data_IF_599305018231
#
_entry.id   IF_599305018231
#
_cell.length_a   1.000
_cell.length_b   1.000
_cell.length_c   1.000
_cell.angle_alpha   90.00
_cell.angle_beta   90.00
_cell.angle_gamma   90.00
#
_symmetry.space_group_name_H-M   'P 1'
#
loop_
_entity.id
_entity.type
_entity.pdbx_description
1 polymer ?
#
# COMPACT_ATOMS: atom_id res chain seq x y z
N UNK A 1 -11.32 -2.27 22.22
CA UNK A 1 -11.94 -1.46 21.01
C UNK A 1 -11.55 -0.14 21.50
N UNK A 2 -10.07 0.77 21.16
CA UNK A 2 -10.36 1.78 21.43
C UNK A 2 -11.23 2.98 20.76
N UNK A 3 -11.74 3.79 21.85
CA UNK A 3 -12.42 5.08 21.17
C UNK A 3 -12.05 5.56 20.56
N UNK A 4 -12.96 5.85 19.21
CA UNK A 4 -12.49 6.80 18.36
C UNK A 4 -12.91 8.18 19.04
N UNK A 5 -11.64 9.32 19.03
CA UNK A 5 -12.12 10.29 19.31
C UNK A 5 -12.91 11.58 18.89
N UNK A 6 -13.28 11.47 18.03
CA UNK A 6 -14.87 11.67 17.65
C UNK A 6 -14.58 13.09 16.38
N UNK A 7 -13.38 13.13 16.32
CA UNK A 7 -13.11 14.52 15.35
C UNK A 7 -13.17 13.83 13.88
N UNK A 8 -14.40 13.57 13.90
CA UNK A 8 -14.28 12.75 12.33
C UNK A 8 -14.20 13.63 11.06
N UNK A 9 -14.54 15.30 11.21
CA UNK A 9 -14.03 15.73 10.21
C UNK A 9 -12.60 15.26 9.48
N UNK A 10 -11.71 15.61 10.80
CA UNK A 10 -10.10 15.76 10.61
C UNK A 10 -10.00 13.73 10.40
N UNK A 11 -10.62 13.29 10.79
CA UNK A 11 -10.17 11.98 10.69
C UNK A 11 -10.38 11.25 9.28
N UNK A 12 -11.38 11.98 8.39
CA UNK A 12 -11.95 12.49 6.64
C UNK A 12 -11.32 12.79 6.00
N UNK A 13 -10.33 14.14 6.47
CA UNK A 13 -9.62 14.56 5.82
C UNK A 13 -7.98 13.93 5.66
N UNK A 14 -7.48 13.18 6.74
CA UNK A 14 -6.53 12.21 6.86
C UNK A 14 -6.32 11.16 5.72
N UNK A 15 -7.57 10.56 5.50
CA UNK A 15 -8.52 9.65 4.89
C UNK A 15 -7.97 9.79 3.60
N UNK A 16 -9.08 10.80 2.94
CA UNK A 16 -8.36 11.33 1.58
C UNK A 16 -7.53 11.86 1.37
N UNK A 17 -6.36 12.51 2.74
CA UNK A 17 -5.30 12.63 2.08
C UNK A 17 -4.50 11.65 1.74
N UNK A 18 -4.75 10.47 2.79
CA UNK A 18 -3.68 9.24 1.98
C UNK A 18 -4.76 8.62 0.87
N UNK A 19 -5.77 8.27 0.08
CA UNK A 19 -6.49 8.40 -0.56
C UNK A 19 -5.57 8.89 -1.76
N UNK A 20 -5.38 10.51 -2.15
CA UNK A 20 -4.51 11.04 -2.72
C UNK A 20 -3.83 10.51 -3.49
N UNK A 21 -2.59 10.92 -2.00
CA UNK A 21 -1.19 10.07 -2.07
C UNK A 21 -0.84 8.52 -2.48
N UNK A 22 -1.63 7.73 -1.94
CA UNK A 22 -1.93 6.55 -2.76
C UNK A 22 -2.14 6.30 -3.96
N UNK A 23 -3.02 7.21 -4.18
CA UNK A 23 -3.40 7.06 -5.68
C UNK A 23 -2.66 7.93 -6.87
N UNK A 24 -1.62 8.84 -6.36
CA UNK A 24 -0.61 9.46 -7.35
C UNK A 24 0.53 8.51 -7.36
N UNK A 25 0.80 8.24 -6.37
CA UNK A 25 2.14 7.08 -6.02
C UNK A 25 2.38 6.53 -7.32
N UNK A 26 1.51 5.73 -8.00
CA UNK A 26 1.89 4.94 -8.84
C UNK A 26 3.03 5.17 -10.21
N UNK A 27 1.75 6.11 -10.34
CA UNK A 27 2.38 7.31 -11.79
C UNK A 27 3.46 7.77 -11.63
N UNK A 28 3.85 8.62 -10.16
CA UNK A 28 5.17 9.17 -9.99
C UNK A 28 6.12 8.23 -9.88
N UNK A 29 6.00 6.83 -9.13
CA UNK A 29 6.95 5.49 -9.14
C UNK A 29 7.48 5.76 -10.35
N UNK A 30 6.69 5.32 -11.42
CA UNK A 30 6.78 5.03 -12.91
C UNK A 30 7.41 6.46 -13.78
N UNK A 31 7.28 7.77 -13.06
CA UNK A 31 7.85 8.74 -13.60
C UNK A 31 9.65 8.19 -13.45
N UNK A 32 10.10 8.09 -11.92
CA UNK A 32 10.97 8.10 -11.84
C UNK A 32 12.04 6.87 -12.42
N UNK A 33 10.89 5.82 -12.85
CA UNK A 33 11.48 4.36 -12.98
C UNK A 33 11.84 4.83 -14.48
N UNK A 34 11.63 5.77 -15.39
CA UNK A 34 11.66 6.14 -16.74
C UNK A 34 13.74 5.95 -16.54
N UNK A 35 14.33 6.26 -15.57
CA UNK A 35 15.90 6.59 -15.01
C UNK A 35 16.42 5.54 -14.30
N UNK A 36 15.55 5.29 -12.95
CA UNK A 36 15.96 4.79 -11.77
C UNK A 36 15.61 3.15 -12.11
N UNK A 37 16.12 2.03 -11.59
CA UNK A 37 15.60 0.93 -11.83
C UNK A 37 14.39 0.93 -10.52
N UNK A 38 13.81 -0.24 -10.35
CA UNK A 38 12.84 -0.77 -9.19
C UNK A 38 13.74 -0.62 -7.94
N UNK A 39 14.98 -1.26 -7.63
CA UNK A 39 15.40 -0.92 -6.20
C UNK A 39 16.07 -0.12 -5.87
N UNK A 40 16.44 0.88 -6.71
CA UNK A 40 16.96 1.90 -6.03
C UNK A 40 15.75 3.07 -6.31
N UNK A 41 14.67 3.25 -7.09
CA UNK A 41 13.65 4.12 -6.48
C UNK A 41 13.23 3.68 -5.18
N UNK A 42 12.86 2.05 -5.19
CA UNK A 42 12.50 1.72 -3.69
C UNK A 42 13.73 2.45 -2.47
N UNK A 43 14.92 1.81 -2.30
CA UNK A 43 15.99 2.30 -1.86
C UNK A 43 15.76 3.97 -1.25
N UNK A 44 15.26 4.91 -2.14
CA UNK A 44 15.28 6.34 -1.77
C UNK A 44 13.82 6.28 -1.16
N UNK A 45 12.93 5.54 -1.10
CA UNK A 45 11.45 5.68 -1.06
C UNK A 45 11.85 5.54 0.86
N UNK A 46 13.03 4.39 0.92
CA UNK A 46 13.27 3.27 2.88
C UNK A 46 13.89 4.99 3.34
N UNK A 47 14.82 4.86 2.65
CA UNK A 47 16.17 5.99 3.24
C UNK A 47 15.97 7.67 3.59
N UNK A 48 15.11 8.20 2.83
CA UNK A 48 14.00 9.46 2.94
C UNK A 48 13.53 8.69 4.11
N UNK A 49 12.46 8.13 4.31
CA UNK A 49 11.38 8.08 5.37
C UNK A 49 11.83 7.80 6.65
N UNK A 50 13.10 6.69 6.75
CA UNK A 50 13.84 6.48 7.52
C UNK A 50 14.53 7.85 8.27
N UNK A 51 15.51 8.20 7.26
CA UNK A 51 16.14 9.71 7.59
C UNK A 51 15.27 10.64 8.73
N UNK A 52 13.55 10.96 7.87
CA UNK A 52 12.83 11.92 8.74
C UNK A 52 12.06 11.12 9.92
N UNK A 53 12.22 10.22 9.89
CA UNK A 53 11.00 9.50 11.04
C UNK A 53 12.27 9.41 11.91
N UNK A 54 13.46 9.13 11.88
CA UNK A 54 14.31 9.03 13.30
C UNK A 54 14.62 9.68 14.07
N UNK A 55 14.91 11.12 13.61
CA UNK A 55 15.12 11.91 14.25
C UNK A 55 13.65 12.18 15.58
N UNK A 56 12.81 12.04 14.52
CA UNK A 56 11.78 12.32 15.21
C UNK A 56 11.37 11.37 16.93
N UNK A 57 11.40 9.76 16.06
CA UNK A 57 11.78 9.00 17.67
C UNK A 57 12.76 9.19 19.10
N UNK A 58 14.18 9.55 17.85
CA UNK A 58 15.26 9.97 19.32
C UNK A 58 14.62 11.16 19.72
N UNK A 59 13.99 12.22 19.09
CA UNK A 59 13.65 13.44 20.05
C UNK A 59 12.33 13.23 20.84
N UNK A 60 11.78 12.44 20.41
CA UNK A 60 10.31 12.32 21.34
C UNK A 60 10.60 11.63 22.64
N UNK A 61 10.64 12.44 23.86
CA UNK A 61 11.29 11.70 24.84
C UNK A 61 10.15 10.54 25.21
N UNK A 62 10.44 9.54 25.76
CA UNK A 62 9.53 8.18 25.21
C UNK A 62 8.19 8.79 26.94
N UNK A 63 7.13 8.27 26.59
CA UNK A 63 6.76 7.78 28.19
C UNK A 63 7.23 7.42 29.26
N UNK A 64 7.70 8.24 30.39
CA UNK A 64 8.47 7.54 31.57
C UNK A 64 8.19 6.79 31.80
N UNK A 65 6.40 6.00 31.86
CA UNK A 65 6.36 4.29 32.21
C UNK A 65 6.37 3.11 30.98
N UNK A 66 6.98 3.74 29.77
CA UNK A 66 7.43 2.83 29.21
C UNK A 66 9.40 2.19 28.51
N UNK A 67 9.19 1.33 28.97
CA UNK A 67 10.24 0.27 28.30
C UNK A 67 11.00 0.60 27.10
N UNK A 68 12.25 1.02 27.55
CA UNK A 68 12.90 1.39 26.05
C UNK A 68 12.73 0.51 24.56
N UNK A 69 12.07 1.44 23.66
CA UNK A 69 11.99 0.17 22.43
C UNK A 69 13.48 -1.24 22.13
N UNK A 70 14.40 -0.82 22.76
CA UNK A 70 15.95 -1.76 22.83
C UNK A 70 15.38 -2.34 23.41
N UNK A 71 15.14 -2.28 24.62
CA UNK A 71 14.53 -3.37 25.45
C UNK A 71 13.64 -4.43 25.43
N UNK A 72 12.32 -3.62 24.71
CA UNK A 72 11.29 -4.57 24.18
C UNK A 72 11.54 -5.79 23.01
N UNK A 73 12.63 -4.89 22.34
CA UNK A 73 13.34 -6.09 21.13
C UNK A 73 14.32 -7.09 21.10
N UNK A 74 14.51 -7.09 22.64
CA UNK A 74 15.34 -8.11 23.03
C UNK A 74 14.99 -9.50 23.58
N UNK A 75 13.22 -9.49 23.59
CA UNK A 75 12.40 -10.32 23.80
C UNK A 75 12.41 -11.46 22.32
N UNK A 76 13.00 -12.88 22.44
CA UNK A 76 13.07 -13.47 20.64
C UNK A 76 12.21 -13.39 19.85
N UNK A 77 10.64 -13.88 21.04
CA UNK A 77 9.53 -13.58 20.26
C UNK A 77 8.94 -12.50 19.73
N UNK A 78 9.28 -11.14 20.40
CA UNK A 78 8.92 -9.62 19.45
C UNK A 78 10.14 -9.10 18.66
N UNK A 79 11.60 -9.80 18.79
CA UNK A 79 12.41 -9.73 17.20
C UNK A 79 11.77 -10.82 16.46
N UNK A 80 11.65 -11.93 16.15
CA UNK A 80 11.03 -12.63 15.02
C UNK A 80 9.88 -11.66 14.49
N UNK A 81 8.83 -11.34 15.45
CA UNK A 81 7.41 -10.66 14.56
C UNK A 81 8.21 -9.54 14.05
N UNK A 82 8.92 -8.77 14.82
CA UNK A 82 9.73 -7.47 13.61
C UNK A 82 10.12 -7.73 12.54
N UNK A 83 10.89 -8.55 12.72
CA UNK A 83 11.98 -9.29 11.71
C UNK A 83 11.02 -10.09 10.25
N UNK A 84 10.29 -10.55 10.72
CA UNK A 84 9.13 -10.80 9.85
C UNK A 84 8.21 -10.38 9.12
N UNK A 85 8.04 -9.24 9.98
CA UNK A 85 6.76 -8.24 9.65
C UNK A 85 7.55 -7.40 8.11
N UNK A 86 8.29 -6.77 9.08
CA UNK A 86 9.52 -6.02 7.92
C UNK A 86 9.97 -6.40 6.83
N UNK A 87 10.21 -8.02 7.02
CA UNK A 87 10.57 -8.84 5.78
C UNK A 87 9.37 -9.01 4.59
N UNK A 88 8.13 -9.19 4.96
CA UNK A 88 6.87 -9.22 4.50
C UNK A 88 6.86 -7.67 4.07
N UNK A 89 7.05 -6.72 4.47
CA UNK A 89 6.55 -5.29 3.93
C UNK A 89 7.55 -4.93 2.47
N UNK A 90 8.88 -5.59 3.28
CA UNK A 90 10.17 -5.25 2.12
C UNK A 90 9.64 -6.24 0.70
N UNK A 91 9.62 -7.24 0.86
CA UNK A 91 8.47 -8.50 0.03
C UNK A 91 7.87 -7.51 -1.05
N UNK A 92 6.62 -7.05 -0.11
CA UNK A 92 5.67 -6.33 -0.68
C UNK A 92 6.29 -5.05 -1.99
N UNK A 93 7.35 -4.40 -1.21
CA UNK A 93 7.98 -3.36 -1.91
C UNK A 93 8.40 -3.69 -3.35
N UNK A 94 9.40 -4.74 -2.95
CA UNK A 94 10.06 -5.39 -4.20
C UNK A 94 9.26 -6.22 -5.22
N UNK A 95 7.91 -7.02 -4.97
CA UNK A 95 7.17 -7.28 -5.72
C UNK A 95 6.30 -6.61 -6.47
N UNK A 96 5.66 -5.59 -5.89
CA UNK A 96 4.77 -4.11 -6.10
C UNK A 96 5.41 -3.53 -7.04
N UNK A 97 6.59 -3.24 -6.91
CA UNK A 97 7.92 -1.93 -7.96
C UNK A 97 7.94 -2.90 -9.33
N UNK A 98 8.48 -4.38 -9.01
CA UNK A 98 8.79 -4.70 -9.79
C UNK A 98 7.51 -5.09 -10.93
N UNK A 99 6.37 -5.51 -10.83
CA UNK A 99 4.99 -5.55 -11.26
C UNK A 99 4.68 -4.38 -11.77
N UNK A 100 4.62 -2.81 -10.75
CA UNK A 100 4.05 -2.00 -11.52
C UNK A 100 5.53 -1.46 -12.68
N UNK A 101 6.42 -1.75 -12.90
CA UNK A 101 7.47 -1.86 -13.92
C UNK A 101 7.33 -2.24 -15.17
N UNK A 102 6.82 -3.36 -15.20
CA UNK A 102 6.01 -4.43 -16.36
C UNK A 102 4.39 -3.79 -16.24
N UNK A 103 3.85 -3.24 -15.92
CA UNK A 103 2.49 -2.74 -15.64
C UNK A 103 2.05 -1.41 -16.08
N UNK A 104 0.95 -0.91 -15.99
CA UNK A 104 0.34 0.48 -16.19
C UNK A 104 0.08 0.52 -14.64
N UNK A 105 0.18 2.02 -14.28
CA UNK A 105 0.01 2.47 -12.91
C UNK A 105 -1.33 2.13 -12.41
N UNK A 106 -3.08 2.11 -13.53
CA UNK A 106 -3.71 1.83 -13.15
C UNK A 106 -4.06 0.13 -12.75
N UNK A 107 -3.27 -0.68 -13.54
CA UNK A 107 -3.48 -1.76 -13.60
C UNK A 107 -3.07 -2.61 -12.11
N UNK A 108 -1.74 -2.01 -11.69
CA UNK A 108 -0.81 -2.01 -10.60
C UNK A 108 -2.02 -1.73 -9.21
N UNK A 109 -2.39 -0.51 -9.53
CA UNK A 109 -3.45 0.02 -8.35
C UNK A 109 -4.34 -0.76 -8.28
N UNK A 110 -5.34 -1.06 -9.35
CA UNK A 110 -6.63 -2.07 -9.12
C UNK A 110 -6.22 -3.61 -8.18
N UNK A 111 -4.74 -4.11 -8.53
CA UNK A 111 -4.48 -5.31 -8.26
C UNK A 111 -3.99 -5.27 -7.13
N UNK A 112 -3.34 -4.71 -6.68
CA UNK A 112 -3.12 -4.19 -4.94
C UNK A 112 -4.31 -3.88 -4.25
N UNK A 113 -5.58 -3.75 -4.73
CA UNK A 113 -7.01 -3.76 -3.82
C UNK A 113 -7.12 -4.93 -3.20
N UNK A 114 -6.69 -5.60 -4.09
CA UNK A 114 -6.86 -7.35 -3.66
C UNK A 114 -6.25 -7.39 -2.23
N UNK A 115 -5.35 -6.91 -1.90
CA UNK A 115 -4.82 -6.72 -0.23
C UNK A 115 -5.77 -7.06 0.89
N UNK A 116 -6.96 -6.18 0.85
CA UNK A 116 -8.14 -5.91 1.55
C UNK A 116 -8.43 -7.52 1.83
N UNK A 117 -9.07 -7.53 0.08
CA UNK A 117 -9.83 -8.69 0.28
C UNK A 117 -9.21 -10.23 0.77
N UNK A 118 -7.71 -9.83 0.62
CA UNK A 118 -7.32 -11.53 0.66
C UNK A 118 -7.65 -10.71 2.17
N UNK A 119 -7.30 -9.92 3.55
CA UNK A 119 -7.26 -9.78 4.99
C UNK A 119 -8.30 -10.00 5.55
N UNK A 120 -9.75 -9.73 4.80
CA UNK A 120 -10.99 -10.34 4.79
C UNK A 120 -11.18 -11.92 5.15
N UNK A 121 -10.42 -12.69 3.64
CA UNK A 121 -10.89 -13.64 3.87
C UNK A 121 -9.99 -14.78 4.77
N UNK A 122 -8.51 -13.91 4.99
CA UNK A 122 -7.67 -14.14 6.03
C UNK A 122 -8.55 -14.60 7.65
N UNK A 123 -9.17 -13.50 7.74
CA UNK A 123 -10.39 -13.25 8.94
C UNK A 123 -11.33 -14.69 9.12
N UNK A 124 -11.89 -15.05 8.21
CA UNK A 124 -12.38 -16.62 7.97
C UNK A 124 -11.55 -17.67 8.24
N UNK A 125 -10.52 -17.70 7.76
CA UNK A 125 -9.62 -18.96 7.65
C UNK A 125 -8.84 -19.25 8.83
N UNK A 126 -8.11 -17.99 9.07
CA UNK A 126 -7.44 -17.45 10.13
C UNK A 126 -7.69 -17.88 11.76
N UNK A 127 -9.15 -17.05 11.82
CA UNK A 127 -9.70 -16.25 13.34
C UNK A 127 -11.17 -17.04 13.05
N UNK A 128 -12.07 -18.22 12.08
CA UNK A 128 -13.58 -18.10 11.91
C UNK A 128 -14.41 -17.51 12.11
N UNK A 129 -13.98 -16.26 11.50
CA UNK A 129 -14.96 -15.19 11.14
C UNK A 129 -15.83 -15.17 9.79
N UNK A 130 -17.25 -15.07 10.78
CA UNK A 130 -18.42 -15.40 9.17
C UNK A 130 -18.43 -13.97 8.81
N UNK A 131 -18.46 -13.85 7.11
CA UNK A 131 -19.04 -12.75 6.82
C UNK A 131 -20.26 -12.45 6.43
N UNK A 132 -21.12 -11.54 6.11
CA UNK A 132 -22.08 -11.12 6.00
C UNK A 132 -22.18 -11.56 4.79
N UNK A 133 -23.48 -11.34 4.30
CA UNK A 133 -23.97 -11.33 2.84
C UNK A 133 -23.46 -10.07 2.22
N UNK A 134 -23.41 -9.04 2.50
CA UNK A 134 -22.99 -7.97 2.13
C UNK A 134 -21.92 -7.57 1.85
N UNK A 135 -21.19 -9.05 2.67
CA UNK A 135 -19.23 -8.32 2.42
C UNK A 135 -18.77 -9.91 1.44
N UNK A 136 -19.96 -10.66 1.31
CA UNK A 136 -19.98 -11.49 -0.09
C UNK A 136 -20.01 -11.18 -0.93
N UNK A 137 -21.27 -9.96 -1.06
CA UNK A 137 -21.72 -9.17 -2.24
C UNK A 137 -20.40 -8.61 -2.90
N UNK A 138 -19.63 -7.57 -1.68
CA UNK A 138 -19.37 -6.49 -1.85
C UNK A 138 -17.71 -7.12 -2.58
N UNK A 139 -17.59 -8.69 -1.87
CA UNK A 139 -16.58 -9.60 -2.58
C UNK A 139 -16.65 -9.49 -4.19
N UNK A 140 -17.66 -10.40 -4.19
CA UNK A 140 -17.68 -10.87 -5.90
C UNK A 140 -18.06 -9.89 -6.89
N UNK A 141 -19.00 -8.55 -6.34
CA UNK A 141 -18.95 -7.58 -7.38
C UNK A 141 -17.06 -6.84 -7.43
N UNK A 142 -16.32 -6.79 -6.53
CA UNK A 142 -14.86 -6.44 -6.84
C UNK A 142 -14.35 -7.42 -7.71
N UNK A 143 -14.03 -9.04 -7.36
CA UNK A 143 -13.86 -9.82 -8.45
C UNK A 143 -14.67 -9.35 -9.97
N UNK A 144 -15.47 -9.15 -10.26
CA UNK A 144 -16.20 -9.21 -11.09
C UNK A 144 -15.67 -7.63 -11.92
N UNK A 145 -15.53 -6.80 -10.65
CA UNK A 145 -14.78 -5.45 -11.32
C UNK A 145 -13.19 -5.29 -12.06
N UNK A 146 -12.37 -6.88 -11.61
CA UNK A 146 -11.36 -7.18 -11.95
C UNK A 146 -11.31 -7.83 -13.21
N UNK A 147 -12.55 -8.55 -13.66
CA UNK A 147 -12.75 -9.64 -14.65
C UNK A 147 -13.61 -8.70 -15.88
N UNK A 148 -13.83 -7.74 -15.88
CA UNK A 148 -14.25 -6.44 -16.57
C UNK A 148 -12.97 -5.76 -16.99
N UNK A 149 -12.70 -5.12 -15.79
CA UNK A 149 -10.74 -4.06 -16.28
C UNK A 149 -10.05 -5.19 -16.95
N UNK A 150 -9.56 -5.81 -16.43
CA UNK A 150 -8.88 -6.99 -17.36
C UNK A 150 -9.14 -7.78 -18.87
N UNK A 151 -10.67 -7.72 -18.86
CA UNK A 151 -11.03 -8.19 -20.00
C UNK A 151 -10.19 -8.27 -21.88
N UNK A 152 -10.11 -7.11 -21.71
CA UNK A 152 -9.13 -6.40 -22.63
C UNK A 152 -8.22 -7.18 -22.76
N UNK A 153 -7.27 -7.35 -21.91
CA UNK A 153 -6.18 -7.97 -21.87
C UNK A 153 -6.14 -9.48 -21.25
N UNK A 154 -7.38 -10.00 -21.79
CA UNK A 154 -7.54 -11.55 -21.18
C UNK A 154 -5.92 -12.21 -21.47
N UNK A 155 -5.87 -12.21 -22.95
CA UNK A 155 -5.00 -12.96 -23.35
C UNK A 155 -3.38 -12.81 -22.88
N UNK A 156 -3.15 -11.45 -22.48
CA UNK A 156 -2.14 -11.14 -22.06
C UNK A 156 -2.00 -11.36 -20.73
N UNK A 157 -2.83 -11.03 -19.49
CA UNK A 157 -2.96 -12.08 -18.23
C UNK A 157 -3.01 -13.15 -18.01
N UNK A 158 -3.81 -13.89 -18.91
CA UNK A 158 -3.63 -15.43 -18.54
C UNK A 158 -3.44 -16.65 -19.38
N UNK A 159 -2.77 -16.02 -21.26
CA UNK A 159 -2.16 -16.76 -21.70
C UNK A 159 -0.76 -16.61 -22.41
N UNK A 160 -0.91 -15.40 -22.84
CA UNK A 160 0.69 -14.66 -23.53
C UNK A 160 1.41 -14.67 -22.38
N UNK A 161 2.03 -15.23 -21.50
CA UNK A 161 3.07 -15.31 -20.14
C UNK A 161 4.27 -14.04 -20.64
N UNK A 162 3.69 -12.63 -20.92
CA UNK A 162 4.38 -11.59 -21.47
C UNK A 162 4.39 -10.90 -20.24
N UNK A 163 5.33 -9.94 -20.44
CA UNK A 163 5.75 -9.02 -19.55
C UNK A 163 4.37 -8.12 -18.20
N UNK A 164 3.52 -8.18 -19.32
CA UNK A 164 2.51 -7.40 -18.56
C UNK A 164 1.54 -8.42 -17.38
N UNK A 165 1.51 -9.65 -18.04
CA UNK A 165 0.87 -10.73 -17.14
C UNK A 165 1.25 -11.20 -16.04
N UNK A 166 2.99 -11.04 -16.40
CA UNK A 166 3.96 -11.38 -14.67
C UNK A 166 3.92 -10.12 -13.73
N UNK A 167 3.83 -8.82 -14.85
CA UNK A 167 3.73 -7.61 -13.84
C UNK A 167 2.64 -8.10 -12.82
N UNK A 168 1.29 -8.07 -13.61
CA UNK A 168 -0.07 -7.97 -12.44
C UNK A 168 0.25 -9.14 -11.44
N UNK A 169 0.92 -10.90 -11.70
CA UNK A 169 1.35 -11.42 -10.55
C UNK A 169 1.98 -10.97 -9.87
N UNK A 170 3.03 -10.49 -10.09
CA UNK A 170 4.07 -9.73 -9.20
C UNK A 170 3.27 -9.15 -8.36
N UNK A 171 2.48 -7.97 -8.57
CA UNK A 171 1.17 -7.07 -7.55
C UNK A 171 0.63 -7.85 -7.00
N UNK A 172 -0.23 -8.74 -7.40
CA UNK A 172 -1.18 -10.11 -6.63
C UNK A 172 -0.08 -10.67 -5.63
N UNK A 173 1.14 -11.13 -5.70
CA UNK A 173 2.27 -11.88 -4.75
C UNK A 173 2.31 -10.71 -4.24
N UNK A 174 2.71 -9.21 -4.21
CA UNK A 174 2.85 -8.11 -3.30
C UNK A 174 1.45 -7.90 -2.07
N UNK A 175 0.42 -8.18 -2.93
CA UNK A 175 -0.91 -8.22 -2.31
C UNK A 175 -1.01 -9.12 -0.99
N UNK A 176 -0.68 -10.28 -1.56
CA UNK A 176 -0.55 -11.27 -0.51
C UNK A 176 0.96 -10.86 0.40
N UNK A 177 1.69 -10.56 -0.11
CA UNK A 177 2.64 -9.94 1.74
C UNK A 177 1.98 -8.78 2.22
N UNK A 178 1.54 -8.10 1.51
CA UNK A 178 1.16 -6.99 2.42
C UNK A 178 0.44 -7.94 3.58
N UNK A 179 -0.74 -8.54 2.83
CA UNK A 179 -1.63 -9.15 3.78
C UNK A 179 -0.84 -9.86 4.89
N UNK A 180 0.01 -10.96 5.03
CA UNK A 180 0.88 -11.28 6.18
C UNK A 180 1.55 -10.31 6.53
N UNK A 181 2.11 -9.03 6.13
CA UNK A 181 2.89 -8.16 6.85
C UNK A 181 1.39 -7.35 7.91
N UNK A 182 0.24 -6.82 7.62
CA UNK A 182 -0.79 -6.67 8.12
C UNK A 182 -1.25 -7.34 9.51
N UNK A 183 -1.40 -8.80 9.43
CA UNK A 183 -1.55 -9.67 10.30
C UNK A 183 -0.66 -9.53 11.42
N UNK A 184 0.84 -9.43 11.00
CA UNK A 184 2.02 -9.31 11.77
C UNK A 184 2.25 -7.79 12.70
N UNK A 185 1.78 -7.10 12.10
CA UNK A 185 1.70 -5.71 12.68
C UNK A 185 0.31 -5.40 13.67
N UNK A 186 -0.47 -5.93 13.52
CA UNK A 186 -1.84 -5.90 14.21
C UNK A 186 -1.14 -6.63 15.72
N UNK A 187 -0.45 -7.56 15.71
CA UNK A 187 0.54 -8.18 16.80
C UNK A 187 1.55 -7.38 17.25
N UNK A 188 2.27 -6.42 16.83
CA UNK A 188 3.62 -5.89 16.49
C UNK A 188 2.22 -4.80 17.98
N UNK A 189 1.78 -4.11 17.34
CA UNK A 189 0.68 -2.76 17.76
C UNK A 189 0.27 -3.08 18.95
N UNK A 190 0.17 -4.25 19.68
CA UNK A 190 -0.16 -4.33 21.14
C UNK A 190 1.12 -3.95 22.20
N UNK A 191 2.58 -3.97 21.78
CA UNK A 191 3.61 -3.72 22.48
C UNK A 191 4.17 -2.45 21.83
N UNK A 192 4.38 -2.06 20.38
CA UNK A 192 5.01 -0.79 20.14
C UNK A 192 3.92 0.24 19.50
N UNK A 193 4.68 1.83 19.21
CA UNK A 193 3.97 2.44 18.26
C UNK A 193 3.93 1.84 17.13
N UNK A 194 3.15 2.49 16.92
CA UNK A 194 3.02 2.50 14.63
C UNK A 194 4.55 3.11 14.16
N UNK A 195 5.07 4.18 14.80
CA UNK A 195 6.43 4.53 14.29
C UNK A 195 7.40 4.15 14.95
N UNK A 196 7.28 3.71 15.86
CA UNK A 196 8.28 2.43 16.68
C UNK A 196 9.12 1.58 15.60
N UNK A 197 7.67 0.81 14.63
CA UNK A 197 7.50 -0.08 13.98
C UNK A 197 8.13 0.10 12.74
N UNK A 198 7.70 1.23 11.83
CA UNK A 198 7.52 2.22 10.65
C UNK A 198 9.19 2.21 10.70
N UNK A 199 9.97 2.93 11.51
CA UNK A 199 11.09 3.30 11.56
C UNK A 199 12.26 1.98 11.27
N UNK A 200 12.12 1.10 11.87
CA UNK A 200 12.36 -0.56 12.12
C UNK A 200 12.67 -1.02 10.70
N UNK A 201 11.12 -0.81 10.18
CA UNK A 201 10.78 -1.38 8.83
C UNK A 201 11.03 -0.47 7.56
N UNK A 202 11.31 0.89 7.77
CA UNK A 202 12.41 1.35 6.98
C UNK A 202 14.00 1.46 6.73
N UNK A 203 14.33 1.20 8.15
CA UNK A 203 15.68 0.64 7.70
C UNK A 203 15.94 -0.88 7.54
N UNK A 204 15.37 -1.37 8.00
CA UNK A 204 15.35 -3.02 7.16
C UNK A 204 15.11 -3.10 5.61
N UNK A 205 14.18 -2.16 5.25
CA UNK A 205 14.32 -1.99 3.63
C UNK A 205 15.00 -1.03 3.18
N UNK A 206 15.54 -0.42 3.50
CA UNK A 206 17.15 0.62 2.98
C UNK A 206 18.08 -0.02 3.04
N UNK A 207 18.55 -1.31 4.36
CA UNK A 207 19.58 -2.21 4.20
C UNK A 207 19.12 -3.11 2.79
N UNK A 208 17.86 -3.62 2.91
CA UNK A 208 17.74 -4.79 2.17
C UNK A 208 18.15 -4.69 0.38
N UNK A 209 17.30 -3.52 -0.10
CA UNK A 209 17.84 -2.70 -1.26
C UNK A 209 18.82 -2.40 -2.31
N UNK A 210 19.67 -1.52 -0.53
CA UNK A 210 20.69 -1.15 -0.97
C UNK A 210 22.15 -2.31 -2.03
N UNK A 211 22.17 -3.32 -1.71
CA UNK A 211 23.02 -4.54 -2.54
C UNK A 211 22.43 -3.79 -4.29
N UNK A 212 21.20 -3.71 -4.04
CA UNK A 212 20.55 -3.79 -5.38
C UNK A 212 20.35 -2.84 -6.14
N UNK A 213 20.55 -1.51 -5.26
CA UNK A 213 20.73 -0.42 -6.01
C UNK A 213 21.78 -0.19 -6.87
N UNK A 214 21.22 0.67 -8.18
CA UNK A 214 22.39 1.00 -9.23
C UNK A 214 22.63 2.66 -8.88
N UNK A 215 23.27 3.03 -8.35
CA UNK A 215 23.62 5.14 -8.28
C UNK A 215 24.17 5.77 -9.64
N UNK A 216 24.64 5.02 -10.58
CA UNK A 216 25.39 5.11 -11.80
C UNK A 216 24.11 6.25 -13.04
N UNK A 217 23.08 6.05 -12.69
CA UNK A 217 21.89 6.55 -13.42
C UNK A 217 21.56 8.31 -12.26
N UNK A 218 22.42 8.51 -11.54
CA UNK A 218 21.67 9.63 -10.80
C UNK A 218 21.77 11.25 -11.76
N UNK A 219 23.04 11.36 -12.33
CA UNK A 219 23.41 12.47 -12.77
C UNK A 219 22.66 12.12 -13.78
N UNK A 220 21.70 11.27 -14.24
CA UNK A 220 21.23 11.67 -15.32
C UNK A 220 19.56 12.17 -14.97
N UNK A 221 19.29 12.12 -13.69
CA UNK A 221 18.18 12.31 -13.70
C UNK A 221 17.78 14.25 -13.52
N UNK A 222 16.26 14.30 -14.06
CA UNK A 222 15.68 15.66 -14.36
C UNK A 222 15.88 16.10 -13.18
N UNK A 223 15.06 17.66 -13.04
CA UNK A 223 14.99 18.29 -11.75
C UNK A 223 13.48 17.52 -11.31
N UNK A 224 12.65 17.06 -12.53
CA UNK A 224 11.28 16.59 -12.24
C UNK A 224 11.52 15.48 -11.51
N UNK A 225 12.73 14.32 -11.86
CA UNK A 225 12.50 13.20 -11.49
C UNK A 225 12.91 13.50 -9.79
N UNK A 226 13.58 14.05 -9.73
CA UNK A 226 14.42 14.55 -8.07
C UNK A 226 13.02 14.67 -7.19
N UNK A 227 12.41 16.00 -7.85
CA UNK A 227 10.93 16.42 -7.44
C UNK A 227 10.18 14.88 -6.98
N UNK A 228 10.09 14.22 -8.01
CA UNK A 228 9.57 12.65 -7.50
C UNK A 228 9.22 11.58 -6.64
N UNK A 229 11.17 11.49 -6.49
CA UNK A 229 11.58 10.70 -5.53
C UNK A 229 11.62 11.36 -4.22
N UNK A 230 11.43 13.24 -4.00
CA UNK A 230 11.30 13.61 -2.73
C UNK A 230 9.76 12.67 -2.20
N UNK A 231 8.74 13.05 -3.61
CA UNK A 231 7.49 12.87 -3.15
C UNK A 231 7.54 11.29 -2.88
N UNK A 232 8.00 10.53 -3.59
CA UNK A 232 7.51 9.13 -3.07
C UNK A 232 8.10 8.99 -1.59
N UNK A 233 9.53 9.51 -1.48
CA UNK A 233 9.92 9.50 0.22
C UNK A 233 8.51 10.04 1.40
N UNK A 234 8.35 11.07 0.81
CA UNK A 234 7.59 11.66 1.90
C UNK A 234 5.76 11.07 1.76
N UNK A 235 5.81 10.62 0.84
CA UNK A 235 4.33 9.51 0.29
C UNK A 235 3.94 8.43 1.51
N UNK A 236 5.43 8.00 1.19
CA UNK A 236 5.83 6.55 2.32
C UNK A 236 5.92 7.25 3.70
N UNK A 237 6.09 8.23 4.09
CA UNK A 237 5.89 8.89 5.79
C UNK A 237 4.59 9.21 5.55
N UNK A 238 4.20 10.29 4.78
CA UNK A 238 3.18 10.95 5.43
C UNK A 238 1.46 10.06 5.11
N UNK A 239 1.76 9.07 3.95
CA UNK A 239 0.67 8.17 3.64
C UNK A 239 0.73 7.12 4.60
N UNK A 240 1.24 6.67 5.55
CA UNK A 240 1.00 6.02 6.59
C UNK A 240 0.94 6.41 7.87
N UNK A 241 1.57 7.64 7.50
CA UNK A 241 1.04 8.81 8.98
C UNK A 241 -0.06 9.14 9.12
N UNK A 242 -0.87 9.15 7.74
CA UNK A 242 -2.23 9.94 7.93
C UNK A 242 -3.05 8.37 7.85
N UNK A 243 -2.58 7.73 7.43
CA UNK A 243 -3.48 6.36 7.79
C UNK A 243 -3.64 5.84 8.96
N UNK A 244 -2.00 6.09 9.81
CA UNK A 244 -2.33 5.94 11.12
C UNK A 244 -3.62 6.51 12.17
N UNK A 245 -3.37 7.97 11.76
CA UNK A 245 -3.87 8.75 12.59
C UNK A 245 -5.06 8.62 12.07
N UNK A 246 -5.68 8.61 11.28
CA UNK A 246 -7.43 8.95 10.50
C UNK A 246 -7.97 7.78 11.62
N UNK A 247 -7.11 6.33 11.52
CA UNK A 247 -7.99 5.31 12.13
C UNK A 247 -7.94 5.27 13.70
N UNK A 248 -7.14 6.90 14.07
CA UNK A 248 -7.55 6.92 15.46
C UNK A 248 -8.81 8.08 15.67
N UNK A 249 -9.51 8.52 14.90
CA UNK A 249 -10.72 9.23 14.71
C UNK A 249 -11.78 9.22 13.90
N UNK A 250 -11.79 7.93 13.21
CA UNK A 250 -12.73 7.30 12.44
C UNK A 250 -12.45 5.82 12.46
N UNK A 251 -14.09 5.31 12.17
CA UNK A 251 -13.75 3.49 12.11
C UNK A 251 -12.74 2.75 11.20
N UNK A 252 -12.25 2.12 11.40
CA UNK A 252 -11.17 1.75 10.59
C UNK A 252 -12.15 1.22 9.26
N UNK A 253 -13.12 0.30 9.33
CA UNK A 253 -13.52 0.24 8.25
C UNK A 253 -14.32 1.40 6.58
N UNK A 254 -14.71 2.76 7.64
CA UNK A 254 -14.74 4.15 6.81
C UNK A 254 -13.30 4.47 5.87
N UNK A 255 -12.44 4.51 6.98
CA UNK A 255 -11.01 4.56 6.64
C UNK A 255 -10.83 3.53 5.23
N UNK A 256 -11.01 2.70 5.04
CA UNK A 256 -10.86 1.10 4.43
C UNK A 256 -11.64 1.57 3.22
N UNK A 257 -12.95 2.07 3.74
CA UNK A 257 -14.36 2.79 1.75
C UNK A 257 -13.49 4.12 1.52
N UNK A 258 -13.08 5.06 2.07
CA UNK A 258 -12.31 5.61 1.28
C UNK A 258 -11.02 5.78 1.03
N UNK A 259 -10.18 4.58 0.84
CA UNK A 259 -9.15 3.95 0.52
C UNK A 259 -9.24 3.13 -1.00
N UNK A 260 -10.56 2.72 -0.75
CA UNK A 260 -11.15 1.98 -2.03
C UNK A 260 -11.73 2.86 -3.13
N UNK A 261 -11.15 4.17 -3.45
CA UNK A 261 -11.91 5.47 -3.80
C UNK A 261 -9.97 5.79 -4.91
N UNK A 262 -8.78 5.15 -4.13
CA UNK A 262 -7.67 5.39 -4.67
C UNK A 262 -7.72 4.68 -5.96
N UNK A 263 -8.08 3.65 -6.60
CA UNK A 263 -7.99 3.84 -8.03
C UNK A 263 -8.66 4.57 -9.01
N UNK A 264 -9.39 4.96 -8.80
CA UNK A 264 -10.40 6.04 -9.55
C UNK A 264 -9.12 6.93 -9.49
N UNK A 265 -8.54 8.02 -8.09
CA UNK A 265 -7.78 8.82 -8.47
C UNK A 265 -6.44 8.53 -9.07
N UNK A 266 -5.95 7.36 -9.62
CA UNK A 266 -4.77 6.64 -10.27
C UNK A 266 -5.29 6.75 -11.82
N UNK A 267 -6.71 6.59 -12.16
CA UNK A 267 -6.81 6.48 -13.47
C UNK A 267 -7.72 8.06 -13.76
N UNK A 268 -7.41 9.02 -12.76
CA UNK A 268 -7.96 10.15 -13.19
C UNK A 268 -6.88 11.38 -13.41
N UNK A 269 -5.67 10.68 -12.51
CA UNK A 269 -3.98 11.36 -12.72
C UNK A 269 -3.74 10.79 -13.80
N UNK A 270 -4.04 9.60 -14.48
CA UNK A 270 -2.83 9.44 -15.21
C UNK A 270 -3.69 9.85 -16.84
N UNK A 271 -4.75 9.87 -17.01
CA UNK A 271 -5.47 10.66 -17.99
C UNK A 271 -5.28 12.07 -17.91
N UNK A 272 -5.28 12.95 -17.00
CA UNK A 272 -5.74 14.24 -16.71
C UNK A 272 -4.08 14.95 -16.58
N UNK A 273 -3.22 14.25 -16.04
CA UNK A 273 -1.97 14.82 -16.03
C UNK A 273 -0.72 13.83 -16.63
N UNK A 274 -1.17 13.09 -18.05
CA UNK A 274 -0.21 12.47 -18.40
C UNK A 274 1.40 12.88 -18.14
N UNK A 275 2.12 11.67 -17.80
CA UNK A 275 3.60 11.99 -17.87
C UNK A 275 3.80 11.48 -19.37
N UNK A 276 4.70 12.00 -19.68
CA UNK A 276 5.62 11.88 -21.10
C UNK A 276 6.21 10.52 -21.12
N UNK A 277 5.86 9.45 -22.08
CA UNK A 277 6.53 7.90 -21.92
C UNK A 277 5.73 7.16 -21.18
N UNK A 278 4.96 7.55 -20.45
CA UNK A 278 3.83 6.70 -19.74
C UNK A 278 3.10 5.86 -20.60
N UNK A 279 2.85 4.55 -20.76
CA UNK A 279 1.92 3.84 -20.72
C UNK A 279 0.50 3.96 -19.74
N UNK A 280 -0.53 4.51 -20.52
CA UNK A 280 -1.73 4.53 -19.33
C UNK A 280 -2.76 3.31 -20.61
N UNK A 281 -3.84 2.75 -19.06
CA UNK A 281 -4.84 1.79 -19.18
C UNK A 281 -5.56 2.81 -20.95
N UNK A 282 -6.16 2.23 -21.84
CA UNK A 282 -7.06 2.66 -22.69
C UNK A 282 -8.70 2.91 -21.74
N UNK A 283 -8.99 3.89 -22.07
CA UNK A 283 -10.23 4.07 -21.46
C UNK A 283 -11.61 3.79 -22.06
N UNK A 284 -11.99 2.74 -21.62
CA UNK A 284 -13.37 2.04 -22.70
C UNK A 284 -14.48 2.01 -21.51
N UNK A 285 -15.40 2.13 -22.04
CA UNK A 285 -16.55 1.43 -21.04
C UNK A 285 -16.38 0.31 -19.78
N UNK A 286 -15.79 -0.46 -20.52
CA UNK A 286 -15.73 -1.70 -19.67
C UNK A 286 -14.29 -1.51 -18.67
N UNK A 287 -13.29 -0.97 -18.90
CA UNK A 287 -12.71 -0.70 -18.13
C UNK A 287 -12.90 0.29 -16.96
N UNK A 288 -13.75 1.28 -17.51
CA UNK A 288 -14.05 2.25 -16.38
C UNK A 288 -15.36 1.57 -15.66
N UNK A 289 -16.08 0.51 -16.01
CA UNK A 289 -16.94 -0.30 -15.11
C UNK A 289 -16.71 -0.75 -14.50
N UNK A 290 -15.23 -1.78 -14.69
CA UNK A 290 -14.91 -2.29 -14.05
C UNK A 290 -14.04 -1.78 -12.82
N UNK A 291 -12.94 -0.61 -13.04
CA UNK A 291 -12.71 0.27 -11.81
C UNK A 291 -13.62 0.37 -10.69
N UNK A 292 -15.14 1.19 -11.14
CA UNK A 292 -16.18 1.80 -10.76
C UNK A 292 -16.56 0.38 -9.45
N UNK A 293 -16.56 -0.85 -10.28
CA UNK A 293 -16.49 -1.95 -9.65
C UNK A 293 -15.57 -2.46 -8.47
N UNK A 294 -14.52 -2.45 -8.59
CA UNK A 294 -13.35 -2.63 -7.88
C UNK A 294 -13.80 -1.81 -6.63
N UNK A 295 -13.61 -0.80 -6.90
CA UNK A 295 -13.98 0.63 -5.63
C UNK A 295 -15.31 0.49 -4.80
N UNK A 296 -16.25 -0.23 -5.90
CA UNK A 296 -17.57 -0.09 -5.18
C UNK A 296 -17.79 -1.28 -4.45
N UNK A 297 -17.20 -2.73 -4.54
CA UNK A 297 -16.97 -3.41 -3.84
C UNK A 297 -15.91 -3.56 -2.96
N UNK A 298 -14.70 -3.15 -2.96
CA UNK A 298 -14.23 -2.94 -1.67
C UNK A 298 -14.73 -2.13 -0.70
N UNK A 299 -15.23 -0.55 -1.27
CA UNK A 299 -16.20 0.03 0.04
C UNK A 299 -17.21 -0.96 0.19
N UNK A 300 -18.06 -1.37 -0.19
CA UNK A 300 -19.26 -2.14 0.53
C UNK A 300 -18.45 -3.26 1.42
N UNK A 301 -17.67 -3.86 0.99
CA UNK A 301 -17.14 -4.74 1.75
C UNK A 301 -16.56 -4.39 3.67
N UNK A 302 -15.79 -3.28 3.05
CA UNK A 302 -15.41 -2.47 4.35
C UNK A 302 -16.67 -1.59 4.85
N UNK A 303 -17.58 -1.30 4.51
CA UNK A 303 -18.90 -0.69 5.41
C UNK A 303 -19.72 -1.73 6.09
N UNK A 304 -19.38 -3.09 5.64
CA UNK A 304 -20.08 -4.25 6.31
C UNK A 304 -19.97 -4.88 7.27
N UNK A 305 -20.56 -4.81 8.17
CA UNK A 305 -20.75 -5.71 9.85
C UNK A 305 -20.62 -6.90 9.76
N UNK A 306 -19.46 -7.88 10.39
CA UNK A 306 -20.13 -9.01 10.01
C UNK A 306 -21.34 -9.68 10.95
N UNK A 307 -21.64 -10.51 10.76
CA UNK A 307 -22.79 -11.22 10.96
C UNK A 307 -22.56 -11.67 12.49
N UNK A 308 -23.34 -10.52 13.64
CA UNK A 308 -23.22 -11.24 14.76
C UNK A 308 -23.78 -12.70 15.15
N UNK A 309 -23.11 -13.26 15.79
CA UNK A 309 -23.95 -14.33 16.53
C UNK A 309 -24.80 -14.08 17.52
#
# INVERSE_FOLDING_TARGET
MSKVSGRWKFGLLLALTTAILWGVLPIALKGVMQTLDPATTTFFRFVLAALLLTPYILLRRGHPSRTPLFRRLQAPRSLFQMLAAGSLLTANYALYISGLERTTAEAAQLVIQAAPMLLLLSGVWLFGERLSRRQWLGFFTFVTGLGLFFYPRFYDVFVAVNAYGIGIMLVFSAALMWTGYAIMQKLLLQQFSSQETMVIFYWLGTLAFLPFSDFSALPQLSNMQWLLIVFCGLNTLIGYGSFAEAMAHIEASKVSAILALTPLVTVSVAHLIPLEGLAVEPITALTLCGAALVAGGSMLTALSKPDRR
#
